data_IF_679081633076
#
_entry.id   IF_679081633076
#
_cell.length_a   1.000
_cell.length_b   1.000
_cell.length_c   1.000
_cell.angle_alpha   90.00
_cell.angle_beta   90.00
_cell.angle_gamma   90.00
#
_symmetry.space_group_name_H-M   'P 1'
#
loop_
_entity.id
_entity.type
_entity.pdbx_description
1 polymer ?
#
# COMPACT_ATOMS: atom_id res chain seq x y z
N UNK A 1 17.36 2.19 12.85
CA UNK A 1 16.97 1.35 12.58
C UNK A 1 15.62 1.50 11.65
N UNK A 2 15.75 1.80 10.20
CA UNK A 2 15.33 2.04 9.48
C UNK A 2 13.83 0.88 9.45
N UNK A 3 12.55 1.59 10.17
CA UNK A 3 11.82 0.85 9.68
C UNK A 3 11.17 0.64 8.25
N UNK A 4 11.19 -0.41 7.78
CA UNK A 4 10.71 -1.08 6.44
C UNK A 4 9.00 -1.65 6.11
N UNK A 5 8.21 -1.04 5.56
CA UNK A 5 7.28 -2.00 4.96
C UNK A 5 7.52 -3.37 4.89
N UNK A 6 6.34 -4.66 5.66
CA UNK A 6 6.72 -5.68 5.90
C UNK A 6 6.04 -6.43 3.99
N UNK A 7 7.17 -6.85 3.55
CA UNK A 7 6.54 -7.54 2.40
C UNK A 7 6.47 -8.95 2.78
N UNK A 8 5.18 -10.00 2.05
CA UNK A 8 5.99 -11.40 2.64
C UNK A 8 6.54 -12.20 0.97
N UNK A 9 7.16 -13.19 1.85
CA UNK A 9 7.25 -14.07 0.38
C UNK A 9 6.93 -15.48 1.41
N UNK A 10 7.30 -16.54 0.69
CA UNK A 10 6.98 -17.53 1.08
C UNK A 10 8.38 -17.99 2.48
N UNK A 11 9.20 -17.02 2.26
CA UNK A 11 10.10 -17.45 3.49
C UNK A 11 9.97 -16.24 4.75
N UNK A 12 9.15 -15.59 4.63
CA UNK A 12 9.24 -14.67 6.19
C UNK A 12 7.25 -14.61 6.13
N UNK A 13 6.49 -15.09 5.58
CA UNK A 13 4.78 -15.65 6.21
C UNK A 13 4.85 -16.25 7.42
N UNK A 14 4.61 -15.71 8.42
CA UNK A 14 5.05 -17.10 9.45
C UNK A 14 3.73 -17.07 9.97
N UNK A 15 2.66 -16.47 9.92
CA UNK A 15 1.15 -16.92 10.33
C UNK A 15 0.55 -16.35 9.25
N UNK A 16 -0.96 -17.18 9.09
CA UNK A 16 -1.90 -16.94 7.97
C UNK A 16 -3.43 -16.49 9.21
N UNK A 17 -4.55 -15.89 8.45
CA UNK A 17 -5.38 -16.46 8.89
C UNK A 17 -6.22 -17.38 8.20
N UNK A 18 -6.71 -18.52 8.28
CA UNK A 18 -7.76 -18.87 7.79
C UNK A 18 -8.95 -19.50 8.46
N UNK A 19 -9.92 -18.99 7.00
CA UNK A 19 -11.53 -19.44 6.72
C UNK A 19 -11.44 -20.32 6.64
N UNK A 20 -12.22 -21.29 7.20
CA UNK A 20 -12.94 -22.53 6.67
C UNK A 20 -15.06 -22.64 6.28
N UNK A 21 -15.21 -22.67 5.20
CA UNK A 21 -16.54 -22.53 4.93
C UNK A 21 -17.14 -24.23 4.43
N UNK A 22 -18.16 -24.70 4.68
CA UNK A 22 -19.00 -25.23 4.00
C UNK A 22 -20.48 -24.59 3.28
N UNK A 23 -20.28 -24.65 2.16
CA UNK A 23 -21.53 -23.31 1.72
C UNK A 23 -20.85 -22.07 2.34
N UNK A 24 -21.88 -21.04 2.64
CA UNK A 24 -22.00 -20.29 3.76
C UNK A 24 -21.67 -20.25 5.77
N UNK A 25 -21.84 -21.93 5.47
CA UNK A 25 -21.60 -21.68 7.10
C UNK A 25 -19.85 -21.77 7.51
N UNK A 26 -19.52 -21.06 7.96
CA UNK A 26 -18.12 -20.88 8.73
C UNK A 26 -17.84 -22.13 9.96
N UNK A 27 -16.93 -22.94 9.60
CA UNK A 27 -16.77 -24.53 10.10
C UNK A 27 -15.60 -24.37 11.09
N UNK A 28 -14.50 -23.45 11.03
CA UNK A 28 -13.85 -22.83 11.90
C UNK A 28 -12.88 -21.21 11.44
N UNK A 29 -12.54 -20.35 12.22
CA UNK A 29 -11.47 -19.29 11.84
C UNK A 29 -10.33 -19.68 12.80
N UNK A 30 -9.09 -19.54 12.75
CA UNK A 30 -8.30 -19.96 13.32
C UNK A 30 -6.94 -19.31 12.95
N UNK A 31 -5.71 -19.10 13.74
CA UNK A 31 -4.59 -18.27 13.34
C UNK A 31 -3.35 -19.89 12.99
N UNK A 32 -3.18 -20.31 11.95
CA UNK A 32 -1.92 -20.95 11.32
C UNK A 32 -0.56 -20.79 11.60
N UNK A 33 -0.03 -21.14 12.46
CA UNK A 33 1.53 -20.72 12.21
C UNK A 33 2.68 -21.60 11.10
N UNK A 34 3.80 -21.25 10.59
CA UNK A 34 4.42 -22.02 9.77
C UNK A 34 5.26 -22.71 10.62
N UNK A 35 5.55 -23.58 10.28
CA UNK A 35 6.29 -24.71 10.90
C UNK A 35 7.85 -24.06 10.00
N UNK A 36 8.53 -24.39 10.78
CA UNK A 36 10.07 -23.53 10.33
C UNK A 36 11.03 -24.84 9.59
N UNK A 37 10.53 -26.32 9.76
CA UNK A 37 11.41 -26.98 9.27
C UNK A 37 10.64 -27.51 8.05
N UNK A 38 9.45 -27.05 7.63
CA UNK A 38 8.24 -27.47 6.31
C UNK A 38 7.51 -25.91 5.50
N UNK A 39 7.48 -26.23 4.87
CA UNK A 39 6.87 -24.90 3.90
C UNK A 39 5.32 -24.98 4.60
N UNK A 40 4.94 -25.63 5.40
CA UNK A 40 3.55 -25.95 5.98
C UNK A 40 3.25 -24.90 6.83
N UNK A 41 1.83 -24.69 6.55
CA UNK A 41 0.93 -23.81 8.20
C UNK A 41 0.22 -24.56 8.91
N UNK A 42 0.36 -24.71 10.13
CA UNK A 42 -0.36 -25.91 10.93
C UNK A 42 -0.83 -25.24 12.33
N UNK A 43 -2.56 -25.62 12.59
CA UNK A 43 -3.18 -25.14 13.63
C UNK A 43 -2.16 -25.65 14.74
N UNK A 44 -3.10 -24.78 15.99
CA UNK A 44 -2.83 -25.12 17.05
C UNK A 44 -4.05 -26.26 17.53
N UNK A 45 -5.09 -26.01 16.88
CA UNK A 45 -6.04 -27.31 17.25
C UNK A 45 -6.39 -27.92 16.59
N UNK A 46 -6.25 -29.43 15.96
CA UNK A 46 -6.69 -30.00 15.12
C UNK A 46 -7.93 -30.00 14.34
N UNK A 47 -8.07 -29.62 13.34
CA UNK A 47 -9.55 -29.79 12.52
C UNK A 47 -9.70 -30.80 11.77
N UNK A 48 -10.95 -31.51 11.87
CA UNK A 48 -11.19 -33.03 11.01
C UNK A 48 -12.54 -32.42 10.33
N UNK A 49 -12.88 -32.57 8.83
CA UNK A 49 -13.73 -32.46 7.70
C UNK A 49 -13.86 -34.11 7.37
N UNK A 50 -15.58 -34.11 7.29
CA UNK A 50 -15.82 -35.15 6.26
C UNK A 50 -16.24 -34.76 4.85
N UNK A 51 -16.63 -33.56 4.80
CA UNK A 51 -16.95 -32.94 3.94
C UNK A 51 -15.98 -32.45 3.32
N UNK A 52 -16.42 -31.79 1.29
CA UNK A 52 -15.27 -30.83 1.28
C UNK A 52 -15.65 -29.15 1.97
N UNK A 53 -14.73 -28.60 2.33
CA UNK A 53 -14.51 -27.27 2.65
C UNK A 53 -13.62 -26.11 1.12
N UNK A 54 -14.32 -24.94 1.99
CA UNK A 54 -13.72 -23.78 0.98
C UNK A 54 -13.46 -23.14 2.04
N UNK A 55 -11.52 -22.92 1.70
CA UNK A 55 -10.89 -22.22 2.70
C UNK A 55 -10.11 -20.74 1.98
N UNK A 56 -10.45 -19.96 2.16
CA UNK A 56 -9.92 -18.01 2.69
C UNK A 56 -8.92 -18.29 3.69
N UNK A 57 -8.03 -17.76 2.86
CA UNK A 57 -6.56 -17.63 3.61
C UNK A 57 -5.80 -16.44 3.42
N UNK A 58 -5.34 -15.38 4.38
CA UNK A 58 -5.02 -14.01 4.19
C UNK A 58 -4.21 -14.31 5.38
N UNK A 59 -2.41 -13.75 4.77
CA UNK A 59 -1.71 -13.42 5.10
C UNK A 59 -1.41 -11.67 5.16
N UNK A 60 -0.75 -11.35 6.14
CA UNK A 60 -0.65 -9.95 6.50
C UNK A 60 -0.72 -9.26 7.45
N UNK A 61 -1.34 -9.90 8.54
CA UNK A 61 -1.11 -9.46 10.33
C UNK A 61 0.03 -9.32 10.75
N UNK A 62 0.17 -8.41 11.34
CA UNK A 62 1.11 -7.87 12.49
C UNK A 62 0.49 -8.59 13.78
N UNK A 63 0.81 -10.31 14.07
CA UNK A 63 0.91 -10.20 15.28
C UNK A 63 1.66 -9.83 16.45
N UNK A 64 2.47 -8.73 16.03
CA UNK A 64 2.83 -7.80 17.24
C UNK A 64 2.01 -7.25 18.64
N UNK A 65 2.36 -8.18 19.55
CA UNK A 65 1.63 -8.02 20.34
C UNK A 65 0.40 -8.54 20.71
N UNK A 66 -0.38 -10.22 19.97
CA UNK A 66 -1.28 -11.00 20.08
C UNK A 66 -2.26 -10.36 20.24
N UNK A 67 -2.47 -9.45 18.76
CA UNK A 67 -4.08 -9.15 18.85
C UNK A 67 -4.01 -9.46 17.09
N UNK A 68 -5.04 -9.81 16.63
CA UNK A 68 -5.64 -10.25 15.38
C UNK A 68 -5.96 -8.36 14.85
N UNK A 69 -5.41 -8.06 13.38
CA UNK A 69 -5.82 -7.04 12.65
C UNK A 69 -7.17 -7.35 11.69
N UNK A 70 -7.70 -8.08 12.19
CA UNK A 70 -9.07 -8.81 11.75
C UNK A 70 -10.20 -8.05 12.41
N UNK A 71 -11.48 -7.53 11.74
CA UNK A 71 -12.47 -7.21 12.28
C UNK A 71 -13.56 -8.31 11.96
N UNK A 72 -14.47 -8.45 12.58
CA UNK A 72 -15.89 -9.34 12.02
C UNK A 72 -16.84 -8.06 11.20
N UNK A 73 -16.55 -8.21 9.91
CA UNK A 73 -18.16 -7.49 9.58
C UNK A 73 -19.28 -8.77 9.46
N UNK A 74 -20.33 -8.54 10.15
CA UNK A 74 -21.58 -9.65 9.63
C UNK A 74 -22.23 -9.21 8.59
N UNK A 75 -22.21 -7.68 8.44
CA UNK A 75 -22.98 -7.05 6.99
C UNK A 75 -22.49 -5.89 6.53
N UNK A 76 -21.63 -5.64 5.38
CA UNK A 76 -21.14 -4.77 4.57
C UNK A 76 -21.78 -3.37 4.99
N UNK A 77 -23.03 -3.49 4.73
CA UNK A 77 -24.06 -2.19 4.85
C UNK A 77 -23.87 -1.02 5.93
N UNK A 78 -22.82 -2.38 7.22
CA UNK A 78 -22.88 -1.45 8.62
C UNK A 78 -21.53 -0.75 8.57
N UNK A 79 -20.36 -1.26 7.44
CA UNK A 79 -19.16 -0.30 7.48
C UNK A 79 -19.16 1.45 6.89
N UNK A 80 -18.92 1.75 8.06
CA UNK A 80 -18.93 3.48 7.96
C UNK A 80 -17.92 4.05 7.18
N UNK A 81 -17.92 3.66 5.87
CA UNK A 81 -17.05 4.63 4.95
C UNK A 81 -16.73 5.83 4.94
N UNK A 82 -17.59 6.75 5.76
CA UNK A 82 -17.47 8.10 5.95
C UNK A 82 -16.21 8.64 7.30
N UNK A 83 -16.62 7.24 8.04
CA UNK A 83 -15.46 7.67 9.50
C UNK A 83 -14.32 8.22 9.25
N UNK A 84 -13.70 9.09 9.88
CA UNK A 84 -12.32 10.16 9.74
C UNK A 84 -10.81 9.00 9.52
N UNK A 85 -11.00 7.45 10.39
CA UNK A 85 -10.23 6.86 9.85
C UNK A 85 -10.74 5.67 8.65
N UNK A 86 -11.47 5.81 8.30
CA UNK A 86 -11.97 4.75 6.68
C UNK A 86 -12.73 3.82 7.02
N UNK A 87 -13.32 2.55 6.19
CA UNK A 87 -14.11 1.56 6.78
C UNK A 87 -13.81 0.95 7.88
N UNK A 88 -12.48 0.75 8.50
CA UNK A 88 -12.05 -0.06 9.28
C UNK A 88 -10.88 0.74 9.94
N UNK A 89 -10.30 0.88 11.22
CA UNK A 89 -9.35 1.55 11.84
C UNK A 89 -7.74 0.67 10.52
N UNK A 90 -6.93 1.57 10.57
CA UNK A 90 -6.02 1.68 9.42
C UNK A 90 -5.21 0.67 9.90
N UNK A 91 -4.66 -0.54 8.88
CA UNK A 91 -4.20 -2.22 9.42
C UNK A 91 -5.30 -3.03 9.55
N UNK A 92 -6.16 -2.55 9.36
CA UNK A 92 -7.03 -3.95 9.90
C UNK A 92 -7.88 -4.43 8.64
N UNK A 93 -8.21 -5.63 8.79
CA UNK A 93 -9.43 -6.08 7.66
C UNK A 93 -10.47 -7.14 8.03
N UNK A 94 -11.19 -6.86 7.23
CA UNK A 94 -12.67 -7.48 7.94
C UNK A 94 -13.05 -8.41 6.70
N UNK A 95 -13.65 -9.66 6.72
CA UNK A 95 -14.09 -10.79 5.28
C UNK A 95 -15.55 -10.94 5.50
N UNK A 96 -16.20 -10.65 4.67
CA UNK A 96 -18.02 -10.73 4.76
C UNK A 96 -18.08 -12.31 3.73
N UNK A 97 -18.88 -13.00 4.16
CA UNK A 97 -18.77 -14.19 3.73
C UNK A 97 -20.74 -14.67 4.00
N UNK A 98 -21.32 -14.34 2.83
CA UNK A 98 -22.78 -14.83 3.34
C UNK A 98 -23.51 -15.44 1.53
N UNK A 99 -24.22 -15.80 1.71
CA UNK A 99 -25.17 -16.41 0.70
C UNK A 99 -25.88 -15.17 -0.33
N UNK A 100 -25.84 -14.54 0.06
CA UNK A 100 -26.51 -12.55 -0.59
C UNK A 100 -25.13 -12.33 -1.49
N UNK A 101 -24.19 -12.80 -1.33
CA UNK A 101 -23.41 -12.51 -2.21
C UNK A 101 -22.70 -13.11 -3.25
N UNK A 102 -22.64 -12.83 -4.44
CA UNK A 102 -21.75 -13.29 -5.50
C UNK A 102 -20.39 -14.01 -5.12
N UNK A 103 -19.51 -13.22 -4.47
CA UNK A 103 -18.25 -13.07 -3.99
C UNK A 103 -17.80 -13.23 -2.25
N UNK A 104 -16.93 -13.75 -2.04
CA UNK A 104 -16.79 -13.22 -0.69
C UNK A 104 -15.53 -12.25 -0.44
N UNK A 105 -16.43 -11.07 0.37
CA UNK A 105 -15.70 -9.45 0.22
C UNK A 105 -14.45 -9.44 1.61
N UNK A 106 -13.66 -8.55 0.95
CA UNK A 106 -12.57 -8.23 2.15
C UNK A 106 -12.66 -6.92 2.24
N UNK A 107 -12.94 -6.13 3.45
CA UNK A 107 -12.91 -4.60 3.46
C UNK A 107 -11.62 -4.71 4.07
N UNK A 108 -10.93 -3.70 3.57
CA UNK A 108 -9.10 -2.94 3.91
C UNK A 108 -9.32 -2.08 4.33
N UNK A 109 -8.57 -0.94 5.25
CA UNK A 109 -7.84 0.08 5.33
C UNK A 109 -6.76 0.50 5.31
N UNK A 110 -6.02 1.16 4.39
CA UNK A 110 -4.25 1.05 5.02
C UNK A 110 -4.04 1.96 5.70
N UNK A 111 -3.31 1.60 6.43
CA UNK A 111 -2.21 2.80 7.48
C UNK A 111 -1.52 4.12 6.59
N UNK A 112 -1.82 5.23 6.85
CA UNK A 112 -1.61 6.44 6.51
C UNK A 112 0.50 6.19 6.59
N UNK A 113 0.80 5.73 7.57
CA UNK A 113 2.69 5.64 7.21
C UNK A 113 3.20 4.50 6.51
N UNK A 114 3.72 4.62 5.66
CA UNK A 114 4.47 3.31 5.30
C UNK A 114 4.72 1.93 6.11
N UNK A 115 5.47 3.29 7.10
CA UNK A 115 6.35 2.23 8.63
C UNK A 115 5.45 1.15 9.21
N UNK A 116 3.92 1.62 9.17
CA UNK A 116 2.97 0.81 9.70
C UNK A 116 2.32 -0.05 9.13
N UNK A 117 2.59 -0.30 7.48
CA UNK A 117 1.95 -1.15 6.48
C UNK A 117 2.65 -2.47 6.68
N UNK A 118 1.72 -3.16 5.83
CA UNK A 118 1.95 -4.84 6.08
C UNK A 118 1.30 -5.00 4.63
N UNK A 119 1.96 -5.50 3.98
CA UNK A 119 1.80 -6.66 2.77
C UNK A 119 0.16 -7.29 2.95
N UNK A 120 -0.52 -7.34 2.13
CA UNK A 120 -1.66 -8.35 2.29
C UNK A 120 -1.48 -8.90 1.24
N UNK A 121 -1.85 -11.14 1.57
CA UNK A 121 -2.01 -11.85 0.68
C UNK A 121 -2.85 -12.96 0.75
N UNK A 122 -3.67 -13.03 -0.21
CA UNK A 122 -4.59 -13.89 -0.01
C UNK A 122 -4.75 -15.14 -1.01
N UNK A 123 -4.82 -16.58 -0.37
CA UNK A 123 -5.21 -17.40 -0.88
C UNK A 123 -6.61 -18.10 -1.21
N UNK A 124 -6.94 -18.73 -1.66
CA UNK A 124 -8.31 -19.69 -1.94
C UNK A 124 -7.96 -21.19 -1.99
N UNK A 125 -8.59 -21.97 -1.53
CA UNK A 125 -8.23 -23.69 -1.97
C UNK A 125 -9.33 -24.15 -1.47
N UNK A 126 -10.20 -25.71 -2.06
CA UNK A 126 -11.39 -26.67 -1.80
C UNK A 126 -10.13 -27.59 -1.35
N UNK A 127 -10.71 -28.54 0.18
CA UNK A 127 -9.86 -29.04 0.18
C UNK A 127 -11.26 -30.12 0.79
N UNK A 128 -11.56 -31.60 0.71
CA UNK A 128 -11.61 -32.59 1.03
C UNK A 128 -10.98 -33.34 1.77
N UNK A 129 -12.42 -34.02 2.80
CA UNK A 129 -11.96 -35.28 3.65
C UNK A 129 -10.35 -35.74 3.26
N UNK A 130 -9.98 -36.00 2.27
CA UNK A 130 -9.06 -36.97 2.02
C UNK A 130 -7.58 -36.04 2.38
N UNK A 131 -7.73 -34.83 2.32
CA UNK A 131 -6.53 -33.92 2.00
C UNK A 131 -6.40 -34.15 3.24
N UNK A 132 -6.67 -34.21 4.84
CA UNK A 132 -6.78 -34.37 5.67
C UNK A 132 -4.98 -34.16 5.90
N UNK A 133 -4.49 -35.76 5.96
CA UNK A 133 -3.08 -36.10 6.34
C UNK A 133 -2.35 -35.29 5.11
N UNK A 134 -2.44 -34.83 4.08
CA UNK A 134 -1.76 -34.53 3.26
C UNK A 134 -1.85 -32.54 3.06
N UNK A 135 -2.83 -32.13 3.50
CA UNK A 135 -3.06 -30.83 3.57
C UNK A 135 -3.06 -30.08 2.40
N UNK A 136 -4.06 -28.94 2.43
CA UNK A 136 -4.13 -28.49 1.36
C UNK A 136 -3.35 -27.24 0.49
N UNK A 137 -2.76 -27.32 -0.90
CA UNK A 137 -2.03 -26.89 -1.52
C UNK A 137 -2.74 -24.87 -1.45
N UNK A 138 -2.25 -24.08 -0.55
CA UNK A 138 -2.65 -22.65 -1.08
C UNK A 138 -1.80 -21.91 -2.32
N UNK A 139 -2.03 -20.97 -2.57
CA UNK A 139 -1.50 -20.00 -3.68
C UNK A 139 -1.64 -18.63 -3.23
N UNK A 140 -0.89 -17.89 -2.85
CA UNK A 140 -0.96 -16.69 -2.04
C UNK A 140 -0.62 -15.31 -3.55
N UNK A 141 -1.61 -14.59 -3.69
CA UNK A 141 -1.65 -13.47 -4.45
C UNK A 141 -1.13 -12.35 -3.69
N UNK A 142 -0.45 -11.23 -3.95
CA UNK A 142 -0.68 -10.12 -3.89
C UNK A 142 -1.62 -9.15 -3.91
N UNK A 143 -2.60 -8.49 -3.08
CA UNK A 143 -3.78 -8.06 -3.52
C UNK A 143 -3.76 -6.36 -3.49
N UNK A 144 -2.06 -5.89 -2.87
CA UNK A 144 -1.75 -4.49 -3.24
C UNK A 144 -1.29 -4.17 -4.39
N UNK A 145 -0.74 -2.80 -4.44
CA UNK A 145 0.24 -2.45 -5.46
C UNK A 145 1.45 -1.98 -4.68
N UNK A 146 2.68 -2.11 -5.08
CA UNK A 146 4.04 -1.69 -4.10
C UNK A 146 4.62 -0.76 -5.00
N UNK A 147 4.86 0.48 -4.37
CA UNK A 147 5.28 1.56 -4.69
C UNK A 147 6.70 2.38 -4.47
N UNK A 148 7.79 2.47 -5.01
CA UNK A 148 9.17 2.65 -4.86
C UNK A 148 9.21 4.28 -5.88
N UNK A 149 10.06 5.00 -4.83
CA UNK A 149 10.50 6.38 -5.13
C UNK A 149 11.94 6.16 -5.22
N UNK A 150 12.44 6.92 -6.23
CA UNK A 150 14.01 6.51 -6.36
C UNK A 150 14.37 8.71 -6.51
N UNK A 151 15.18 9.04 -6.03
CA UNK A 151 15.71 10.50 -6.83
C UNK A 151 17.09 10.83 -6.65
N UNK A 152 17.59 11.89 -8.01
CA UNK A 152 18.90 12.12 -8.55
C UNK A 152 18.34 13.42 -8.79
N UNK A 153 19.46 13.49 -8.98
CA UNK A 153 20.21 14.74 -9.37
C UNK A 153 21.62 15.40 -10.19
N UNK A 154 21.43 15.59 -11.39
CA UNK A 154 22.87 16.10 -12.06
C UNK A 154 23.04 17.24 -12.20
N UNK A 155 22.70 18.85 -11.51
CA UNK A 155 23.46 19.71 -11.93
C UNK A 155 24.35 20.02 -11.51
N UNK A 156 25.45 21.06 -12.17
CA UNK A 156 26.88 21.14 -11.39
C UNK A 156 27.08 21.83 -10.39
N UNK A 157 26.08 22.99 -10.21
CA UNK A 157 25.97 24.16 -9.19
C UNK A 157 24.76 24.39 -8.37
N UNK A 158 24.47 23.07 -8.48
CA UNK A 158 22.85 22.87 -7.43
C UNK A 158 23.54 22.36 -6.12
N UNK A 159 22.81 22.06 -5.34
CA UNK A 159 22.82 21.19 -3.69
C UNK A 159 21.26 21.15 -3.91
N UNK A 160 20.63 19.79 -3.60
CA UNK A 160 19.47 19.51 -3.08
C UNK A 160 19.28 18.60 -2.62
N UNK A 161 18.45 19.23 -1.18
CA UNK A 161 18.14 18.31 -0.10
C UNK A 161 16.22 17.96 0.05
N UNK A 162 16.43 16.50 -0.26
CA UNK A 162 15.13 16.24 0.00
C UNK A 162 14.74 15.10 1.25
N UNK A 163 13.63 15.73 1.82
CA UNK A 163 13.19 15.95 3.14
C UNK A 163 11.42 15.01 3.05
N UNK A 164 10.71 15.31 4.02
CA UNK A 164 9.15 14.21 3.91
C UNK A 164 8.52 13.92 2.42
N UNK A 165 7.98 13.20 2.11
CA UNK A 165 7.46 12.89 0.69
C UNK A 165 5.99 12.19 1.33
N UNK A 166 4.97 12.60 0.53
CA UNK A 166 4.02 12.65 0.73
C UNK A 166 3.31 12.13 -0.55
N UNK A 167 2.43 11.17 -0.78
CA UNK A 167 1.33 11.24 -2.24
C UNK A 167 0.11 11.31 -1.40
N UNK A 168 -0.39 12.23 -2.17
CA UNK A 168 -1.63 13.02 -1.93
C UNK A 168 -2.93 12.05 -2.54
N UNK A 169 -3.84 12.43 -2.10
CA UNK A 169 -5.38 12.08 -2.96
C UNK A 169 -5.77 10.56 -3.25
N UNK A 170 -4.81 9.54 -2.83
CA UNK A 170 -5.27 8.45 -2.88
C UNK A 170 -6.55 7.57 -2.03
N UNK A 171 -6.62 6.38 -2.41
CA UNK A 171 -7.75 5.99 -1.79
C UNK A 171 -7.33 5.13 -0.88
N UNK A 172 -7.88 5.11 -0.11
CA UNK A 172 -7.06 3.96 1.20
C UNK A 172 -7.87 3.11 2.23
N UNK A 173 -9.25 2.97 1.70
CA UNK A 173 -10.04 2.22 1.92
C UNK A 173 -10.96 1.83 0.70
N UNK A 174 -10.83 0.31 0.91
CA UNK A 174 -12.14 -0.58 -0.58
C UNK A 174 -12.37 -1.72 0.00
N UNK A 175 -13.10 -2.62 -0.90
CA UNK A 175 -13.21 -3.84 -0.47
C UNK A 175 -12.84 -4.96 -1.99
N UNK A 176 -12.08 -5.14 -1.69
CA UNK A 176 -11.46 -6.92 -2.50
C UNK A 176 -12.39 -7.80 -2.52
N UNK A 177 -12.88 -8.31 -3.51
CA UNK A 177 -14.09 -9.38 -4.38
C UNK A 177 -13.02 -10.63 -4.54
N UNK A 178 -13.07 -11.38 -3.59
CA UNK A 178 -11.62 -12.65 -3.61
C UNK A 178 -12.17 -13.63 -4.54
N UNK A 179 -13.51 -13.65 -5.19
CA UNK A 179 -13.51 -14.23 -6.50
C UNK A 179 -13.21 -13.49 -7.53
N UNK A 180 -13.51 -12.59 -7.89
CA UNK A 180 -12.98 -11.68 -8.79
C UNK A 180 -11.69 -11.18 -8.79
N UNK A 181 -10.86 -11.03 -7.90
CA UNK A 181 -10.05 -10.49 -7.87
C UNK A 181 -9.60 -8.81 -8.17
N UNK A 182 -10.94 -8.01 -7.30
CA UNK A 182 -11.17 -6.78 -7.59
C UNK A 182 -11.10 -5.81 -6.85
N UNK A 183 -10.27 -4.97 -6.89
CA UNK A 183 -10.65 -3.79 -5.68
C UNK A 183 -11.65 -3.11 -6.35
N UNK A 184 -13.00 -2.85 -5.09
CA UNK A 184 -14.20 -2.25 -5.69
C UNK A 184 -14.33 -0.92 -4.71
N UNK A 185 -15.37 -0.61 -4.33
CA UNK A 185 -15.73 0.37 -3.49
C UNK A 185 -14.43 0.86 -2.73
N UNK A 186 -13.76 2.19 -3.63
CA UNK A 186 -12.77 2.54 -2.65
C UNK A 186 -13.52 4.06 -2.49
N UNK A 187 -12.56 4.31 -0.82
CA UNK A 187 -13.02 5.26 -0.21
C UNK A 187 -11.60 5.86 0.11
N UNK A 188 -12.37 7.13 1.00
CA UNK A 188 -11.24 8.08 2.39
C UNK A 188 -10.09 8.68 1.18
N UNK A 189 -9.98 9.25 0.12
CA UNK A 189 -9.02 9.43 -0.01
C UNK A 189 -7.90 10.62 0.75
N UNK A 190 -6.88 10.08 1.56
CA UNK A 190 -5.90 10.53 1.81
C UNK A 190 -4.08 10.65 1.43
N UNK A 191 -3.77 11.44 2.32
CA UNK A 191 -2.04 11.49 2.00
C UNK A 191 -1.39 10.64 2.82
N UNK A 192 -0.66 9.80 2.07
CA UNK A 192 0.12 8.61 2.27
C UNK A 192 1.73 9.30 2.87
N UNK A 193 2.42 9.27 3.65
CA UNK A 193 3.10 9.55 4.60
C UNK A 193 4.47 8.25 3.71
N UNK A 194 5.31 8.85 2.61
CA UNK A 194 6.11 7.88 2.06
C UNK A 194 7.57 7.48 2.66
N UNK A 195 8.15 8.31 3.17
CA UNK A 195 9.08 8.33 3.82
C UNK A 195 9.38 8.11 5.84
N UNK A 196 9.97 8.01 6.08
CA UNK A 196 10.46 7.74 8.03
C UNK A 196 10.99 8.92 8.53
N UNK A 197 11.99 9.77 7.75
CA UNK A 197 12.80 11.06 7.78
C UNK A 197 12.36 12.06 8.50
N UNK A 198 11.75 11.67 9.83
CA UNK A 198 11.83 12.41 10.67
C UNK A 198 12.02 13.58 11.04
N UNK A 199 11.51 14.26 10.02
CA UNK A 199 12.44 15.98 10.09
C UNK A 199 13.70 15.83 9.36
N UNK A 200 14.67 15.10 9.17
CA UNK A 200 15.81 14.96 8.63
C UNK A 200 15.73 15.10 7.01
N UNK A 201 16.67 15.52 6.53
CA UNK A 201 17.01 16.44 4.92
C UNK A 201 17.91 15.42 4.30
N UNK A 202 17.97 14.86 3.09
CA UNK A 202 19.16 13.71 2.79
C UNK A 202 19.99 14.48 1.31
N UNK A 203 20.44 14.50 1.37
CA UNK A 203 21.27 15.22 -0.74
C UNK A 203 21.08 14.16 -1.09
N UNK A 204 20.51 14.74 -2.45
CA UNK A 204 20.41 13.83 -3.54
C UNK A 204 22.04 13.41 -4.05
N UNK A 205 22.50 13.02 -5.26
CA UNK A 205 23.60 12.56 -5.72
C UNK A 205 22.85 12.66 -7.30
N UNK A 206 24.05 12.10 -8.39
CA UNK A 206 23.71 11.80 -9.71
C UNK A 206 23.38 10.58 -9.55
N UNK A 207 23.46 9.41 -8.62
CA UNK A 207 23.08 8.28 -8.92
C UNK A 207 21.49 8.26 -8.35
N UNK A 208 20.36 7.22 -8.89
CA UNK A 208 18.93 7.57 -8.40
C UNK A 208 19.41 6.33 -7.50
N UNK A 209 18.95 7.20 -6.26
CA UNK A 209 18.93 6.37 -4.99
C UNK A 209 17.63 6.62 -4.34
N UNK A 210 17.21 4.87 -3.42
CA UNK A 210 15.94 5.52 -2.83
C UNK A 210 16.01 5.79 -1.30
N UNK A 211 16.34 7.27 -1.75
CA UNK A 211 15.49 8.04 -0.83
C UNK A 211 14.99 8.26 -0.12
N UNK A 212 13.67 8.18 -0.40
CA UNK A 212 12.66 7.64 0.19
C UNK A 212 12.07 6.06 0.36
N UNK A 213 11.41 5.40 1.32
CA UNK A 213 11.44 4.65 1.48
C UNK A 213 11.33 3.27 0.30
N UNK A 214 12.39 2.68 0.78
CA UNK A 214 12.74 0.94 -0.53
C UNK A 214 11.18 0.69 -0.99
N UNK A 215 10.08 1.13 -0.40
CA UNK A 215 8.49 0.47 -1.27
C UNK A 215 7.62 0.95 -0.11
N UNK A 216 6.54 1.38 -0.34
CA UNK A 216 5.16 1.58 0.21
C UNK A 216 3.88 0.60 -0.40
N UNK A 217 2.93 0.50 0.56
CA UNK A 217 1.83 -0.40 -0.56
C UNK A 217 0.74 0.49 -0.53
N UNK A 218 -0.07 0.89 -1.60
CA UNK A 218 -0.85 1.08 -2.05
C UNK A 218 -2.45 0.13 -2.19
N UNK A 219 -4.13 0.49 -2.03
CA UNK A 219 -4.55 -0.26 -2.65
C UNK A 219 -4.75 -0.01 -4.06
N UNK A 220 -5.19 -1.10 -4.85
CA UNK A 220 -4.94 -1.07 -6.39
C UNK A 220 -6.07 0.17 -6.62
N UNK A 221 -5.93 1.03 -7.90
CA UNK A 221 -6.96 2.09 -8.24
C UNK A 221 -6.67 2.85 -9.05
N UNK A 222 -7.30 3.53 -10.37
CA UNK A 222 -7.00 4.25 -11.28
C UNK A 222 -6.97 5.75 -10.53
N UNK A 223 -5.81 6.34 -10.50
CA UNK A 223 -5.72 7.74 -10.28
C UNK A 223 -5.31 9.00 -11.21
N UNK A 224 -6.27 9.96 -11.09
CA UNK A 224 -6.39 10.95 -11.82
C UNK A 224 -4.74 11.83 -11.76
N UNK A 225 -4.01 12.15 -12.15
CA UNK A 225 -3.19 13.28 -11.91
C UNK A 225 -3.53 14.80 -11.44
N UNK A 226 -3.18 16.06 -10.83
CA UNK A 226 -3.62 16.38 -10.60
C UNK A 226 -3.52 17.71 -11.64
N UNK A 227 -4.53 18.37 -12.39
CA UNK A 227 -4.32 19.55 -13.28
C UNK A 227 -3.49 20.49 -12.83
N UNK A 228 -2.46 20.77 -12.36
CA UNK A 228 -1.90 21.70 -11.87
C UNK A 228 -1.89 23.23 -12.46
N UNK A 229 -2.27 23.03 -14.02
CA UNK A 229 -2.08 24.40 -14.81
C UNK A 229 -3.41 25.06 -14.98
N UNK A 230 -4.81 24.04 -14.92
CA UNK A 230 -6.29 24.23 -15.53
C UNK A 230 -6.94 24.48 -13.90
N UNK A 231 -6.79 23.66 -12.56
CA UNK A 231 -7.50 23.79 -11.81
C UNK A 231 -6.79 23.26 -10.12
N UNK A 232 -5.66 24.76 -10.53
CA UNK A 232 -4.87 24.49 -8.97
C UNK A 232 -5.73 24.92 -7.91
N UNK A 233 -6.64 25.07 -7.50
CA UNK A 233 -7.36 25.65 -6.44
C UNK A 233 -7.95 24.33 -5.64
N UNK A 234 -7.93 23.12 -6.56
CA UNK A 234 -8.76 22.16 -6.55
C UNK A 234 -8.19 20.61 -6.72
N UNK A 235 -7.55 20.73 -5.50
CA UNK A 235 -6.33 19.67 -4.55
C UNK A 235 -7.10 18.23 -4.49
N UNK A 236 -8.47 18.30 -4.23
CA UNK A 236 -9.05 17.02 -4.21
C UNK A 236 -9.31 16.40 -5.61
N UNK A 237 -9.23 16.99 -6.53
CA UNK A 237 -9.09 16.26 -7.94
C UNK A 237 -8.27 15.73 -8.85
N UNK A 238 -7.22 15.74 -7.83
CA UNK A 238 -6.34 14.58 -8.66
C UNK A 238 -5.16 14.04 -8.11
N UNK A 239 -4.21 13.17 -8.55
CA UNK A 239 -2.92 13.24 -7.36
C UNK A 239 -1.91 13.17 -7.41
N UNK A 240 -1.29 13.74 -6.72
CA UNK A 240 0.06 14.32 -6.36
C UNK A 240 1.15 13.59 -5.67
N UNK A 241 2.82 13.75 -5.91
CA UNK A 241 3.72 13.86 -4.87
C UNK A 241 3.91 15.16 -4.10
N UNK A 242 3.81 15.23 -3.00
CA UNK A 242 4.31 16.77 -2.99
C UNK A 242 5.43 16.07 -1.45
N UNK A 243 7.02 16.72 -1.79
CA UNK A 243 7.61 16.44 -1.05
C UNK A 243 8.38 18.04 -0.87
N UNK A 244 9.16 17.61 0.70
CA UNK A 244 10.27 18.97 1.13
C UNK A 244 11.47 18.93 0.26
N UNK A 245 12.14 20.08 0.49
CA UNK A 245 13.11 20.94 -0.42
C UNK A 245 13.70 21.64 0.34
N UNK A 246 15.14 21.80 0.18
CA UNK A 246 16.37 22.75 0.33
C UNK A 246 16.99 22.89 -0.91
N UNK A 247 17.01 23.82 -1.41
CA UNK A 247 17.48 23.98 -2.84
C UNK A 247 18.71 24.89 -2.79
N UNK A 248 19.67 25.16 -3.05
CA UNK A 248 20.38 26.40 -3.35
C UNK A 248 20.99 25.78 -5.09
N UNK A 249 21.16 26.96 -5.58
CA UNK A 249 21.95 27.25 -7.01
C UNK A 249 22.76 28.08 -7.36
N UNK A 250 23.97 27.83 -7.65
CA UNK A 250 25.19 28.83 -7.92
C UNK A 250 25.37 29.67 -6.65
N UNK A 251 25.33 29.16 -5.28
CA UNK A 251 25.12 29.37 -3.94
C UNK A 251 23.88 30.17 -3.40
N UNK A 252 22.81 30.62 -4.18
CA UNK A 252 21.65 31.18 -4.15
C UNK A 252 20.44 30.26 -3.87
N UNK A 253 19.80 30.65 -2.73
CA UNK A 253 18.65 29.68 -2.04
C UNK A 253 17.71 30.02 -2.96
N UNK A 254 17.38 28.23 -3.27
CA UNK A 254 16.00 28.50 -4.40
C UNK A 254 14.23 28.12 -3.48
N UNK A 255 14.86 27.24 -2.99
CA UNK A 255 13.66 26.64 -2.09
C UNK A 255 14.34 26.84 -0.45
N UNK A 256 13.79 27.23 0.53
CA UNK A 256 12.36 27.56 0.65
C UNK A 256 12.06 29.20 -0.44
N UNK A 257 11.32 29.56 -0.78
CA UNK A 257 10.89 30.54 -1.37
C UNK A 257 9.40 31.28 -1.02
N UNK A 258 9.56 32.78 -1.08
CA UNK A 258 8.43 33.55 -0.64
C UNK A 258 7.01 33.31 -1.31
N UNK A 259 5.88 33.29 -1.28
CA UNK A 259 4.56 33.82 -1.99
C UNK A 259 4.27 34.91 -2.11
N UNK A 260 3.82 35.47 -2.52
CA UNK A 260 3.09 36.49 -3.03
C UNK A 260 2.49 37.84 -1.67
N UNK A 261 1.83 36.37 -1.07
CA UNK A 261 1.29 36.83 0.57
C UNK A 261 2.09 36.48 1.87
N UNK A 262 3.32 36.35 1.21
CA UNK A 262 4.74 36.66 2.36
C UNK A 262 4.46 35.48 3.14
N UNK A 263 3.86 34.29 2.70
CA UNK A 263 4.73 32.82 3.04
C UNK A 263 5.79 32.58 2.85
N UNK A 264 6.20 31.43 3.81
CA UNK A 264 7.48 30.75 3.25
C UNK A 264 6.88 29.65 2.53
N UNK A 265 7.36 29.02 1.54
CA UNK A 265 7.15 27.44 1.15
C UNK A 265 8.45 27.19 1.22
N UNK A 266 8.29 25.68 1.68
CA UNK A 266 9.81 24.77 1.20
C UNK A 266 9.44 23.33 0.75
N UNK A 267 8.22 22.93 -0.13
CA UNK A 267 8.05 22.37 -0.83
C UNK A 267 7.77 21.98 -2.38
N UNK A 268 7.85 21.48 -3.09
CA UNK A 268 7.25 20.96 -4.47
C UNK A 268 6.33 19.58 -4.21
N UNK A 269 5.54 20.08 -5.38
CA UNK A 269 4.78 19.05 -5.95
C UNK A 269 4.82 19.20 -7.55
N UNK A 270 4.30 17.52 -7.29
CA UNK A 270 4.45 16.71 -9.03
C UNK A 270 3.25 16.32 -9.15
N UNK A 271 2.57 16.74 -9.79
CA UNK A 271 1.32 15.36 -10.48
C UNK A 271 1.58 14.15 -11.07
N UNK A 272 1.44 12.92 -10.22
CA UNK A 272 1.24 11.78 -10.44
C UNK A 272 0.14 11.21 -11.10
N UNK A 273 -0.53 10.56 -12.13
CA UNK A 273 -1.82 9.79 -12.48
C UNK A 273 -1.02 8.35 -13.10
N UNK A 274 -1.71 7.24 -12.65
CA UNK A 274 -1.43 5.94 -13.28
C UNK A 274 -2.87 5.36 -12.52
N UNK A 275 -3.00 4.08 -13.41
CA UNK A 275 -3.64 2.72 -12.73
C UNK A 275 -2.40 2.20 -12.42
N UNK A 276 -2.89 2.00 -10.94
CA UNK A 276 -2.52 0.79 -10.06
C UNK A 276 -2.62 -0.55 -10.28
N UNK A 277 -2.20 -1.27 -10.49
CA UNK A 277 -3.08 -2.94 -10.34
C UNK A 277 -2.10 -4.01 -9.43
N UNK A 278 -3.09 -4.62 -8.56
CA UNK A 278 -2.98 -5.73 -7.67
C UNK A 278 -1.16 -6.88 -8.30
N UNK A 279 -0.62 -6.92 -7.36
CA UNK A 279 0.47 -8.05 -7.31
C UNK A 279 1.45 -7.27 -8.50
N UNK A 280 1.89 -5.95 -8.90
CA UNK A 280 2.63 -4.62 -9.82
C UNK A 280 3.57 -4.46 -8.80
N UNK A 281 4.57 -4.08 -9.28
CA UNK A 281 5.47 -2.78 -8.47
C UNK A 281 6.05 -2.07 -9.66
N UNK A 282 5.69 -0.30 -8.92
CA UNK A 282 6.35 0.56 -9.63
C UNK A 282 6.96 1.48 -9.14
N UNK A 283 8.55 1.42 -9.78
CA UNK A 283 9.35 2.27 -9.82
C UNK A 283 9.32 3.66 -10.53
N UNK A 284 8.82 4.58 -9.44
CA UNK A 284 9.31 5.82 -10.20
C UNK A 284 10.63 6.39 -9.96
N UNK A 285 11.44 7.02 -11.07
CA UNK A 285 12.93 7.44 -10.83
C UNK A 285 12.38 8.92 -11.16
N UNK A 286 12.44 10.09 -10.14
CA UNK A 286 11.97 11.77 -9.97
C UNK A 286 13.74 12.34 -10.26
N UNK A 287 14.12 13.02 -11.44
CA UNK A 287 14.83 13.83 -11.97
C UNK A 287 14.84 15.11 -11.61
N UNK A 288 15.32 16.03 -10.07
CA UNK A 288 15.17 17.25 -10.23
C UNK A 288 16.40 17.96 -10.65
N UNK A 289 17.18 17.19 -11.78
CA UNK A 289 18.18 18.09 -12.43
C UNK A 289 17.80 19.20 -12.73
N UNK A 290 16.57 19.73 -13.71
CA UNK A 290 16.03 20.90 -14.83
C UNK A 290 14.92 21.37 -13.36
N UNK A 291 14.77 20.89 -13.09
CA UNK A 291 13.44 21.28 -12.19
C UNK A 291 12.66 20.71 -10.70
N UNK A 292 12.30 21.35 -9.92
CA UNK A 292 11.94 21.30 -8.38
C UNK A 292 10.22 21.01 -7.97
N UNK A 293 9.83 20.76 -9.42
CA UNK A 293 8.19 20.43 -9.28
C UNK A 293 7.39 22.11 -9.27
N UNK A 294 6.38 21.96 -9.14
CA UNK A 294 5.49 23.00 -9.05
C UNK A 294 5.21 23.84 -7.89
N UNK A 295 4.82 25.05 -7.54
CA UNK A 295 4.30 25.72 -6.39
C UNK A 295 3.37 24.67 -5.59
N UNK A 296 2.80 25.28 -4.57
CA UNK A 296 1.60 24.67 -3.88
C UNK A 296 0.58 24.82 -4.46
N UNK A 297 -0.10 23.69 -4.77
CA UNK A 297 -1.96 24.43 -4.80
C UNK A 297 -2.76 24.85 -3.99
N UNK A 298 -2.14 24.81 -2.26
CA UNK A 298 -3.09 25.90 -1.76
C UNK A 298 -2.44 27.05 -2.04
N UNK A 299 -1.58 27.92 -2.81
CA UNK A 299 -1.07 29.29 -3.10
C UNK A 299 -2.40 29.98 -3.83
N UNK A 300 -2.21 31.13 -3.61
CA UNK A 300 -3.42 31.87 -4.27
C UNK A 300 -3.36 32.55 -5.95
N UNK A 301 -2.08 32.29 -5.96
CA UNK A 301 -1.67 31.76 -7.37
C UNK A 301 -1.60 30.88 -8.22
N UNK A 302 -1.82 30.62 -9.59
CA UNK A 302 -2.08 29.30 -10.42
C UNK A 302 -0.44 28.70 -10.12
N UNK A 303 -0.84 27.25 -10.08
CA UNK A 303 0.36 26.42 -9.70
C UNK A 303 1.53 26.81 -11.07
N UNK A 304 3.19 26.90 -10.38
CA UNK A 304 4.28 27.49 -11.35
C UNK A 304 5.22 26.54 -11.54
N UNK A 305 5.78 26.00 -11.83
CA UNK A 305 7.45 25.20 -12.00
C UNK A 305 8.26 26.21 -11.54
N UNK A 306 8.81 25.55 -10.50
CA UNK A 306 10.42 25.96 -9.77
C UNK A 306 11.15 25.34 -10.14
N UNK A 307 11.37 26.38 -11.63
CA UNK A 307 12.67 26.12 -12.25
C UNK A 307 12.35 26.04 -13.81
N UNK A 308 12.18 24.06 -13.74
CA UNK A 308 10.83 23.39 -14.59
C UNK A 308 10.27 22.37 -13.89
N UNK A 309 9.12 21.95 -14.30
CA UNK A 309 8.71 20.95 -13.95
C UNK A 309 9.46 19.91 -13.59
N UNK A 310 9.94 18.97 -12.68
CA UNK A 310 10.26 17.38 -12.34
C UNK A 310 10.04 16.68 -13.59
N UNK A 311 10.79 16.50 -14.18
CA UNK A 311 10.87 15.00 -15.17
C UNK A 311 10.19 13.72 -13.76
N UNK A 312 9.82 12.63 -14.37
CA UNK A 312 10.12 11.32 -13.92
C UNK A 312 9.60 10.36 -15.21
N UNK A 313 10.34 8.60 -14.77
CA UNK A 313 9.82 7.57 -15.48
C UNK A 313 9.17 6.62 -14.81
N UNK A 314 8.77 5.71 -15.13
CA UNK A 314 8.02 4.72 -14.50
C UNK A 314 8.20 3.21 -14.60
N UNK A 315 8.79 2.55 -14.33
CA UNK A 315 9.15 0.93 -14.82
C UNK A 315 7.74 0.50 -13.86
N UNK A 316 7.35 -1.13 -14.49
CA UNK A 316 6.53 -1.89 -13.88
C UNK A 316 6.88 -2.84 -14.30
N UNK A 317 6.68 -3.64 -13.00
CA UNK A 317 7.56 -5.33 -13.03
C UNK A 317 6.14 -5.99 -11.60
N UNK A 318 6.37 -7.36 -12.31
CA UNK A 318 5.61 -8.48 -11.50
C UNK A 318 6.01 -8.36 -10.02
N UNK A 319 5.51 -8.45 -9.22
CA UNK A 319 5.49 -8.92 -7.83
C UNK A 319 5.83 -10.32 -7.99
N UNK A 320 7.27 -10.74 -7.33
CA UNK A 320 7.49 -12.14 -7.51
C UNK A 320 6.71 -12.62 -6.35
N UNK A 321 5.55 -13.65 -7.17
CA UNK A 321 5.06 -14.97 -6.09
C UNK A 321 6.26 -15.87 -5.99
N UNK A 322 6.22 -16.47 -4.80
CA UNK A 322 6.72 -17.38 -4.11
C UNK A 322 6.38 -18.83 -4.40
N UNK A 323 7.18 -19.73 -4.11
CA UNK A 323 6.48 -21.12 -4.07
C UNK A 323 5.26 -21.57 -3.33
N UNK A 324 4.19 -22.69 -3.69
CA UNK A 324 2.95 -22.74 -3.00
C UNK A 324 3.08 -23.35 -1.64
N UNK A 325 2.71 -22.62 -0.80
CA UNK A 325 2.71 -23.18 0.88
C UNK A 325 2.07 -24.48 0.90
N UNK A 326 2.18 -25.30 1.96
CA UNK A 326 0.52 -26.03 2.10
C UNK A 326 -0.28 -25.75 3.33
N UNK A 327 -1.15 -25.93 3.55
CA UNK A 327 -1.88 -26.06 5.34
C UNK A 327 -2.11 -27.74 5.72
N UNK A 328 -1.82 -27.61 6.58
CA UNK A 328 -2.42 -29.15 7.45
C UNK A 328 -3.03 -28.57 8.51
N UNK A 329 -4.36 -29.26 8.90
CA UNK A 329 -5.29 -29.05 10.03
C UNK A 329 -5.18 -30.32 10.89
N UNK A 330 -4.54 -31.09 10.31
CA UNK A 330 -5.08 -32.61 10.82
C UNK A 330 -3.67 -33.06 11.53
N UNK A 331 -2.67 -33.05 12.05
CA UNK A 331 -1.62 -32.98 13.36
C UNK A 331 -1.79 -32.59 14.49
#
# INVERSE_FOLDING_TARGET
MTSRTTHYTTDNLDQISVFAYDGDDLEFEEIFTRDSNTSTFKSATPHYWEKDLYFIVIGGNSYENGGSNFEKIDNINEVDWNASYGALYPGQYGLVVNKDLDSPLLVYTLPEKATEQYDLVVATASGSASDQDSGVALQFEHILSKITFKAFENHDAANIKLGQTELKNIQTSGIYEIETKKWTRLANPKSQVCNPLNGDMQNLTSEANEYLMDHFLIIPQDATAWDADNDHENTGNGTYLSYKLDVTVGGKQMIPYQTSDGQTRDAGYTPIGRTWEAGKQYVYTIDFTDGFGNTSPDDPEPAKPLLSPVQFTCSVVDWNQSAEPTINAGE
#
